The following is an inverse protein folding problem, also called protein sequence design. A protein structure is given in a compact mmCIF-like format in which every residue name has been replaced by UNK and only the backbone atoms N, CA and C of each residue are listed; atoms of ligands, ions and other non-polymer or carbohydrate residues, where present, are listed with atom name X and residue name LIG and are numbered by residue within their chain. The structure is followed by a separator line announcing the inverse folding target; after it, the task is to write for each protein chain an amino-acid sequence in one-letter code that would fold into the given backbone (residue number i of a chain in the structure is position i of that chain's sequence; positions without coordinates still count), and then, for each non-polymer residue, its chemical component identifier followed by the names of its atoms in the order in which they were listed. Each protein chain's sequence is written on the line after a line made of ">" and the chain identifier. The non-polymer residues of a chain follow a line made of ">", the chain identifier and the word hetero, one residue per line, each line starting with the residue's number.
data_IF_498465092556
#
_entry.id   IF_498465092556
#
_cell.length_a   1.000
_cell.length_b   1.000
_cell.length_c   1.000
_cell.angle_alpha   90.00
_cell.angle_beta   90.00
_cell.angle_gamma   90.00
#
_symmetry.space_group_name_H-M   'P 1'
#
loop_
_entity.id
_entity.type
_entity.pdbx_description
1 polymer ?
#
# COMPACT_ATOMS: atom_id res chain seq x y z
N UNK A 1 -72.44 -5.47 20.00
CA UNK A 1 -72.62 -4.63 20.50
C UNK A 1 -71.22 -4.14 20.71
N UNK A 2 -71.20 -2.95 20.10
CA UNK A 2 -69.63 -2.25 19.90
C UNK A 2 -70.09 -1.23 20.62
N UNK A 3 -69.63 -0.38 21.99
CA UNK A 3 -69.76 0.47 22.81
C UNK A 3 -68.80 2.05 21.95
N UNK A 4 -69.58 2.56 22.05
CA UNK A 4 -68.55 3.73 21.73
C UNK A 4 -68.34 4.98 22.96
N UNK A 5 -67.23 5.16 22.25
CA UNK A 5 -66.66 6.47 23.14
C UNK A 5 -65.07 6.74 23.04
N UNK A 6 -64.58 8.26 23.32
CA UNK A 6 -64.98 9.33 22.27
C UNK A 6 -63.69 10.74 22.33
N UNK A 7 -63.44 10.99 21.14
CA UNK A 7 -62.53 11.68 20.31
C UNK A 7 -61.98 12.79 21.64
N UNK A 8 -60.56 13.18 22.17
CA UNK A 8 -60.04 14.57 22.06
C UNK A 8 -59.53 14.97 21.43
N UNK A 9 -59.79 16.53 21.05
CA UNK A 9 -58.79 16.73 19.97
C UNK A 9 -57.33 17.66 20.56
N UNK A 10 -55.87 17.94 20.38
CA UNK A 10 -55.44 18.74 20.10
C UNK A 10 -54.52 19.24 19.40
N UNK A 11 -54.07 20.18 18.92
CA UNK A 11 -53.75 21.31 18.34
C UNK A 11 -53.02 21.02 17.07
N UNK A 12 -53.30 21.34 15.97
CA UNK A 12 -52.11 21.65 14.85
C UNK A 12 -50.80 22.73 15.88
N UNK A 13 -49.81 22.41 15.45
CA UNK A 13 -49.49 23.65 14.88
C UNK A 13 -47.68 23.03 14.35
N UNK A 14 -47.94 22.99 12.85
CA UNK A 14 -46.73 23.16 11.90
C UNK A 14 -45.84 24.17 12.23
N UNK A 15 -44.33 23.62 12.71
CA UNK A 15 -43.19 23.96 12.67
C UNK A 15 -42.07 23.56 11.43
N UNK A 16 -42.07 23.98 10.57
CA UNK A 16 -41.29 24.32 9.24
C UNK A 16 -39.53 24.35 9.67
N UNK A 17 -39.10 23.06 8.36
CA UNK A 17 -37.70 23.58 7.90
C UNK A 17 -36.37 23.34 9.10
N UNK A 18 -35.52 22.93 9.26
CA UNK A 18 -34.48 23.19 8.61
C UNK A 18 -33.49 21.41 8.58
N UNK A 19 -33.12 21.34 7.43
CA UNK A 19 -32.58 20.38 7.10
C UNK A 19 -31.02 21.05 7.36
N UNK A 20 -29.86 20.46 8.44
CA UNK A 20 -28.67 20.80 8.01
C UNK A 20 -28.01 19.38 8.56
N UNK A 21 -26.91 18.89 7.54
CA UNK A 21 -26.20 17.92 7.80
C UNK A 21 -25.02 18.07 8.08
N UNK A 22 -24.56 18.20 9.34
CA UNK A 22 -23.09 18.53 9.35
C UNK A 22 -22.01 16.59 9.68
N UNK A 23 -21.62 16.36 8.70
CA UNK A 23 -20.57 15.25 8.37
C UNK A 23 -19.09 15.85 9.02
N UNK A 24 -18.70 15.62 10.34
CA UNK A 24 -17.41 16.05 10.94
C UNK A 24 -16.47 15.02 11.40
N UNK A 25 -16.02 14.29 10.54
CA UNK A 25 -15.51 12.90 11.23
C UNK A 25 -14.15 13.64 11.61
N UNK A 26 -14.46 13.61 12.77
CA UNK A 26 -12.66 14.21 13.53
C UNK A 26 -11.47 12.97 12.98
N UNK A 27 -10.86 13.14 12.43
CA UNK A 27 -9.93 12.11 11.63
C UNK A 27 -9.17 12.73 13.10
N UNK A 28 -8.08 11.35 13.86
CA UNK A 28 -7.48 11.52 14.27
C UNK A 28 -6.01 12.17 13.99
N UNK A 29 -5.12 13.16 14.39
CA UNK A 29 -4.53 13.46 13.67
C UNK A 29 -3.20 12.68 13.90
N UNK A 30 -2.61 11.70 13.53
CA UNK A 30 -1.22 11.08 13.71
C UNK A 30 -0.37 12.15 12.94
N UNK A 31 0.09 12.85 14.22
CA UNK A 31 1.05 13.45 14.62
C UNK A 31 2.22 12.67 14.79
N UNK A 32 3.25 12.16 13.79
CA UNK A 32 4.30 11.16 13.94
C UNK A 32 5.57 10.92 13.10
N UNK A 33 6.52 12.41 13.47
CA UNK A 33 7.60 12.66 13.68
C UNK A 33 7.88 12.75 11.81
N UNK A 34 8.52 14.22 11.85
CA UNK A 34 9.83 14.53 10.81
C UNK A 34 11.15 13.64 11.13
N UNK A 35 11.20 12.27 10.30
CA UNK A 35 12.30 12.23 10.13
C UNK A 35 12.27 12.17 8.76
N UNK A 36 14.08 12.00 8.82
CA UNK A 36 14.76 12.62 7.44
C UNK A 36 14.39 11.94 6.47
N UNK A 37 13.01 12.01 5.44
CA UNK A 37 12.23 10.75 5.28
C UNK A 37 13.06 10.51 3.77
N UNK A 38 13.53 9.34 3.89
CA UNK A 38 14.10 8.42 3.37
C UNK A 38 12.74 8.44 2.42
N UNK A 39 12.91 8.61 0.55
CA UNK A 39 12.09 8.18 -0.19
C UNK A 39 11.29 6.84 -0.17
N UNK A 40 10.50 6.70 -0.12
CA UNK A 40 9.63 5.40 -0.27
C UNK A 40 10.25 4.30 -1.43
N UNK A 41 10.22 3.65 -1.15
CA UNK A 41 11.16 2.36 -2.44
C UNK A 41 9.63 2.26 -3.62
N UNK A 42 8.64 2.72 -3.52
CA UNK A 42 7.54 2.66 -4.31
C UNK A 42 7.09 3.90 -4.04
N UNK A 43 6.88 4.64 -5.00
CA UNK A 43 6.13 5.68 -5.35
C UNK A 43 4.04 5.40 -5.69
N UNK A 44 3.94 6.05 -4.25
CA UNK A 44 2.07 5.75 -4.08
C UNK A 44 1.10 5.57 -4.58
N UNK A 45 1.27 5.89 -6.38
CA UNK A 45 0.70 5.52 -7.51
C UNK A 45 0.83 4.81 -8.41
N UNK A 46 -0.25 3.72 -8.79
CA UNK A 46 0.35 3.16 -9.93
C UNK A 46 0.44 3.42 -11.23
N UNK A 47 1.26 4.87 -11.08
CA UNK A 47 1.78 5.57 -12.54
C UNK A 47 2.58 4.50 -13.54
N UNK A 48 2.04 3.89 -14.34
CA UNK A 48 2.73 3.00 -15.32
C UNK A 48 4.15 3.84 -15.87
N UNK A 49 5.26 3.28 -15.54
CA UNK A 49 6.51 3.71 -15.76
C UNK A 49 6.88 3.23 -17.15
N UNK A 50 7.72 3.89 -17.99
CA UNK A 50 8.74 3.57 -18.95
C UNK A 50 9.88 2.62 -18.75
N UNK A 51 10.30 2.77 -17.75
CA UNK A 51 11.49 2.13 -16.59
C UNK A 51 11.39 2.15 -15.50
N UNK A 52 12.10 1.34 -14.80
CA UNK A 52 12.03 1.10 -13.25
C UNK A 52 13.31 2.04 -13.03
N UNK A 53 13.24 2.83 -11.84
CA UNK A 53 14.63 2.94 -10.92
C UNK A 53 14.37 1.76 -10.06
N UNK A 54 16.12 1.86 -9.57
CA UNK A 54 16.71 1.15 -8.82
C UNK A 54 16.33 1.03 -7.38
N UNK A 55 15.75 0.10 -6.66
CA UNK A 55 15.62 0.20 -5.31
C UNK A 55 17.09 0.67 -4.31
N UNK A 56 16.99 1.67 -3.62
CA UNK A 56 18.43 2.04 -2.64
C UNK A 56 18.33 0.96 -1.43
N UNK A 57 17.55 0.76 -1.16
CA UNK A 57 17.26 -0.24 0.20
C UNK A 57 16.79 -1.44 -0.29
N UNK A 58 17.20 -2.71 1.09
CA UNK A 58 15.86 -3.92 0.77
C UNK A 58 14.95 -3.39 1.59
N UNK A 59 13.66 -4.31 1.69
CA UNK A 59 12.64 -4.61 2.60
C UNK A 59 13.37 -4.46 3.75
N UNK A 60 12.21 -3.50 4.49
CA UNK A 60 12.66 -3.37 6.14
C UNK A 60 11.23 -4.47 7.05
N UNK A 61 11.75 -4.15 8.03
CA UNK A 61 10.47 -5.12 8.93
C UNK A 61 8.89 -4.94 8.77
N UNK A 62 8.73 -3.51 8.67
CA UNK A 62 7.75 -2.69 7.94
C UNK A 62 6.83 -3.69 6.36
N UNK A 63 7.87 -4.78 6.06
CA UNK A 63 7.19 -5.44 4.75
C UNK A 63 7.53 -6.95 4.86
N UNK A 64 8.28 -7.34 6.20
CA UNK A 64 8.35 -8.68 6.32
C UNK A 64 8.19 -9.44 7.50
N UNK A 65 8.15 -8.29 8.10
CA UNK A 65 7.47 -8.80 10.02
C UNK A 65 6.32 -9.25 9.75
N UNK A 66 5.79 -10.95 10.40
CA UNK A 66 4.22 -11.32 10.36
C UNK A 66 3.67 -10.23 11.34
N UNK A 67 4.23 -9.90 12.37
CA UNK A 67 3.33 -9.12 13.46
C UNK A 67 3.08 -7.74 12.64
N UNK A 68 4.11 -6.99 12.39
CA UNK A 68 4.30 -5.31 12.23
C UNK A 68 4.13 -5.27 10.85
N UNK A 69 3.80 -6.37 9.82
CA UNK A 69 3.57 -6.22 8.43
C UNK A 69 2.88 -4.58 8.09
N UNK A 70 3.02 -3.55 7.46
CA UNK A 70 2.24 -2.39 7.06
C UNK A 70 1.49 -2.98 5.63
N UNK A 71 0.66 -3.52 5.56
CA UNK A 71 -0.29 -4.15 4.74
C UNK A 71 -0.53 -2.68 3.54
N UNK A 72 -0.50 -1.36 3.87
CA UNK A 72 -0.76 -0.28 2.81
C UNK A 72 0.62 -0.57 2.01
N UNK A 73 1.83 -0.36 2.80
CA UNK A 73 3.15 -0.03 2.29
C UNK A 73 3.29 -1.53 1.44
N UNK A 74 2.65 -3.03 1.56
CA UNK A 74 2.43 -3.91 0.82
C UNK A 74 1.90 -3.74 -0.35
N UNK A 75 0.49 -3.37 0.09
CA UNK A 75 -0.27 -3.27 -1.14
C UNK A 75 0.57 -2.29 -2.76
N UNK A 76 1.03 -1.24 -1.70
CA UNK A 76 1.86 -0.46 -2.93
C UNK A 76 3.25 -1.34 -3.85
N UNK A 77 4.03 -2.36 -2.67
CA UNK A 77 4.71 -3.30 -3.62
C UNK A 77 4.43 -4.16 -4.82
N UNK A 78 2.70 -4.97 -4.16
CA UNK A 78 2.52 -5.56 -5.32
C UNK A 78 1.62 -4.43 -6.35
N UNK A 79 1.04 -3.74 -6.75
CA UNK A 79 0.57 -2.72 -7.20
C UNK A 79 1.48 -2.14 -8.24
N UNK A 80 2.75 -1.88 -7.94
CA UNK A 80 4.16 -1.64 -8.62
C UNK A 80 4.41 -2.76 -9.60
N UNK A 81 4.83 -3.86 -8.86
CA UNK A 81 5.22 -4.81 -9.51
C UNK A 81 4.45 -5.58 -10.56
N UNK A 82 3.21 -5.45 -10.45
CA UNK A 82 2.36 -5.59 -11.27
C UNK A 82 1.33 -4.68 -12.66
N UNK A 83 2.24 -3.85 -12.18
CA UNK A 83 1.68 -2.21 -13.55
C UNK A 83 3.24 -2.33 -14.41
N UNK A 84 4.45 -2.37 -12.96
CA UNK A 84 5.88 -2.00 -14.07
C UNK A 84 7.04 -3.11 -13.69
N UNK A 85 6.82 -4.37 -13.35
CA UNK A 85 7.63 -5.13 -12.38
C UNK A 85 8.53 -6.01 -14.03
N UNK A 86 7.81 -5.32 -14.92
CA UNK A 86 8.30 -5.95 -16.88
C UNK A 86 9.66 -5.07 -17.26
N UNK A 87 8.75 -3.94 -16.83
CA UNK A 87 9.42 -2.65 -17.37
C UNK A 87 11.55 -2.80 -17.09
N UNK A 88 12.17 -2.43 -17.97
CA UNK A 88 13.72 -2.32 -18.05
C UNK A 88 14.43 -1.07 -17.08
N UNK A 89 15.07 -1.21 -16.70
CA UNK A 89 15.54 -0.56 -15.60
C UNK A 89 16.37 0.84 -16.24
N UNK A 90 15.63 2.10 -15.71
CA UNK A 90 16.00 3.38 -16.51
C UNK A 90 17.82 3.81 -17.38
N UNK A 91 18.59 3.11 -16.38
CA UNK A 91 19.65 3.23 -16.49
C UNK A 91 20.39 1.79 -17.41
N UNK A 92 19.45 0.96 -17.65
CA UNK A 92 19.85 -0.09 -18.83
C UNK A 92 20.77 -0.72 -17.98
N UNK A 93 20.98 -1.20 -16.99
CA UNK A 93 21.95 -2.01 -16.25
C UNK A 93 20.76 -3.41 -15.42
N UNK A 94 21.50 -4.35 -15.14
CA UNK A 94 20.77 -5.43 -14.81
C UNK A 94 20.39 -5.04 -13.06
N UNK A 95 19.44 -5.72 -12.56
CA UNK A 95 18.92 -5.68 -11.23
C UNK A 95 19.74 -5.41 -10.44
N UNK A 96 19.77 -4.82 -9.10
CA UNK A 96 21.03 -4.94 -7.83
C UNK A 96 20.38 -6.23 -7.26
N UNK A 97 21.29 -5.96 -6.47
CA UNK A 97 21.08 -6.92 -4.98
C UNK A 97 19.60 -6.55 -4.14
N UNK A 98 19.63 -5.66 -4.10
CA UNK A 98 18.44 -4.35 -3.78
C UNK A 98 17.22 -4.96 -4.12
N UNK A 99 16.95 -4.36 -5.66
CA UNK A 99 15.75 -4.69 -6.64
C UNK A 99 15.59 -6.23 -6.92
N UNK A 100 17.00 -7.41 -6.38
CA UNK A 100 16.34 -8.68 -6.14
C UNK A 100 15.65 -9.18 -5.20
N UNK A 101 15.74 -8.45 -3.91
CA UNK A 101 15.16 -8.90 -2.58
C UNK A 101 13.73 -8.32 -2.37
N UNK A 102 13.57 -7.01 -2.99
CA UNK A 102 12.15 -6.95 -3.36
C UNK A 102 11.41 -7.77 -4.39
N UNK A 103 12.02 -7.91 -5.21
CA UNK A 103 11.01 -9.15 -6.41
C UNK A 103 10.76 -10.44 -5.36
N UNK A 104 11.70 -10.78 -5.03
CA UNK A 104 11.41 -11.97 -3.88
C UNK A 104 10.46 -11.81 -3.04
N UNK A 105 10.34 -10.83 -2.15
CA UNK A 105 9.62 -10.30 -1.67
C UNK A 105 8.28 -10.39 -1.98
N UNK A 106 8.06 -9.98 -3.19
CA UNK A 106 6.61 -9.79 -3.89
C UNK A 106 6.39 -11.41 -4.59
N UNK A 107 7.01 -12.39 -4.81
CA UNK A 107 6.96 -13.57 -4.88
C UNK A 107 6.41 -14.42 -3.76
N UNK A 108 7.06 -14.14 -2.05
CA UNK A 108 7.24 -14.96 -0.98
C UNK A 108 5.58 -14.42 -0.59
N UNK A 109 5.14 -13.01 -0.72
CA UNK A 109 3.58 -12.73 -0.71
C UNK A 109 2.26 -13.47 -1.54
N UNK A 110 3.10 -14.53 -2.27
CA UNK A 110 2.51 -15.01 -3.21
C UNK A 110 2.02 -14.69 -4.66
N UNK A 111 2.79 -13.34 -4.87
CA UNK A 111 2.10 -12.63 -6.22
C UNK A 111 3.25 -13.68 -7.68
N UNK A 112 2.24 -13.30 -8.60
CA UNK A 112 2.63 -13.79 -9.56
C UNK A 112 3.88 -13.88 -10.13
N UNK A 113 5.01 -14.64 -10.29
CA UNK A 113 6.62 -14.02 -11.19
C UNK A 113 6.12 -13.43 -12.49
N UNK A 114 5.43 -14.16 -13.25
CA UNK A 114 5.12 -13.63 -14.72
C UNK A 114 4.90 -12.13 -14.55
N UNK A 115 5.01 -11.50 -13.84
CA UNK A 115 4.95 -9.63 -13.67
C UNK A 115 6.38 -9.28 -13.39
N UNK A 116 7.47 -10.08 -13.31
CA UNK A 116 8.68 -9.78 -13.24
C UNK A 116 9.36 -9.81 -14.44
N UNK A 117 10.42 -9.32 -14.72
CA UNK A 117 11.15 -9.21 -15.92
C UNK A 117 12.10 -10.20 -15.67
N UNK A 118 12.52 -10.87 -16.59
CA UNK A 118 13.31 -12.23 -16.79
C UNK A 118 14.63 -11.52 -15.54
N UNK A 119 15.35 -11.16 -15.10
CA UNK A 119 16.54 -10.78 -14.73
C UNK A 119 15.74 -10.26 -13.23
N UNK A 120 15.02 -10.39 -12.98
CA UNK A 120 14.12 -10.10 -11.58
C UNK A 120 13.65 -11.50 -11.39
N UNK A 121 13.27 -12.59 -12.34
CA UNK A 121 12.07 -13.44 -11.64
C UNK A 121 13.21 -14.80 -11.73
N UNK A 122 14.23 -14.73 -12.30
CA UNK A 122 14.85 -16.17 -12.26
C UNK A 122 16.48 -15.87 -12.31
N UNK A 123 17.02 -16.03 -11.22
CA UNK A 123 18.34 -16.65 -10.93
C UNK A 123 18.29 -16.63 -9.35
N UNK A 124 18.78 -17.51 -8.57
CA UNK A 124 18.86 -17.62 -7.29
C UNK A 124 20.32 -16.89 -6.86
N UNK A 125 19.95 -16.61 -5.46
CA UNK A 125 21.14 -15.66 -4.69
C UNK A 125 22.24 -15.67 -5.19
N UNK A 126 23.41 -15.21 -5.52
CA UNK A 126 24.99 -14.95 -4.46
C UNK A 126 24.59 -14.82 -3.88
N UNK A 127 24.50 -16.13 -2.79
CA UNK A 127 25.10 -16.46 -1.61
C UNK A 127 26.08 -16.06 -1.83
N UNK A 128 27.50 -15.76 -0.18
CA UNK A 128 28.05 -14.82 -0.43
C UNK A 128 28.54 -13.52 -1.13
N UNK A 129 28.70 -12.47 0.30
CA UNK A 129 29.89 -11.96 0.77
C UNK A 129 31.12 -12.56 0.43
N UNK A 130 32.33 -12.13 -0.25
CA UNK A 130 33.60 -13.20 -0.27
C UNK A 130 34.31 -12.48 1.15
N UNK A 131 34.23 -13.54 2.33
CA UNK A 131 34.92 -12.73 3.71
C UNK A 131 36.49 -12.76 3.12
N UNK A 132 36.92 -11.81 3.46
CA UNK A 132 38.40 -11.83 3.00
C UNK A 132 39.04 -12.76 3.96
N UNK A 133 39.65 -13.48 3.24
CA UNK A 133 40.31 -14.45 3.96
C UNK A 133 42.01 -13.38 4.74
N UNK A 134 42.12 -13.97 5.62
CA UNK A 134 43.71 -13.56 6.04
C UNK A 134 45.08 -13.84 5.73
#
# INVERSE_FOLDING_TARGET
>A
MPTTATRTTGPLAALALTAVIVASATACTGSGGHADAERPPFSAAPATVTCQEHQRSRPGPDYTSQEDADTAKIMTVLEHYTANGRKPYCDGRAATAADLAWARLYVDMGADAAYLSPGLGGAGVPDEDPTPSP
#
